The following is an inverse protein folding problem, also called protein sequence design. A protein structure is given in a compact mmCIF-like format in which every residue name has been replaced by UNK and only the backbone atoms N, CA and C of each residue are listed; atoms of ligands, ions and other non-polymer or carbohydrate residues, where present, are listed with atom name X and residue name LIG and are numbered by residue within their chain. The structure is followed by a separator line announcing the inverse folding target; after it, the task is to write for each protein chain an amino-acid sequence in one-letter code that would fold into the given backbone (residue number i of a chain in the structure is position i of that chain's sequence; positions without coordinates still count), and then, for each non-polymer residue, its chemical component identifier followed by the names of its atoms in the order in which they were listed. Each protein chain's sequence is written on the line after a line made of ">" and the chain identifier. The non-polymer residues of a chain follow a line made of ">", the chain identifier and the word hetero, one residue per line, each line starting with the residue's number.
data_IF_138175119940
#
_entry.id   IF_138175119940
#
_cell.length_a   1.000
_cell.length_b   1.000
_cell.length_c   1.000
_cell.angle_alpha   90.00
_cell.angle_beta   90.00
_cell.angle_gamma   90.00
#
_symmetry.space_group_name_H-M   'P 1'
#
loop_
_entity.id
_entity.type
_entity.pdbx_description
1 polymer ?
#
# COMPACT_ATOMS: atom_id res chain seq x y z
N UNK A 1 14.22 -37.86 9.24
CA UNK A 1 15.07 -36.60 9.02
C UNK A 1 16.05 -36.47 9.65
N UNK A 2 15.96 -36.13 10.82
CA UNK A 2 17.08 -35.56 12.57
C UNK A 2 17.73 -37.05 12.38
N UNK A 3 17.07 -38.06 12.48
CA UNK A 3 17.76 -39.54 13.17
C UNK A 3 18.51 -40.13 11.90
N UNK A 4 17.93 -39.79 10.81
CA UNK A 4 19.00 -40.21 9.34
C UNK A 4 19.88 -39.58 8.91
N UNK A 5 19.96 -38.00 9.73
CA UNK A 5 21.29 -36.82 9.68
C UNK A 5 22.31 -37.78 10.73
N UNK A 6 21.90 -38.01 11.94
CA UNK A 6 22.92 -38.54 12.92
C UNK A 6 23.47 -39.60 12.15
N UNK A 7 22.76 -40.65 11.83
CA UNK A 7 23.45 -41.91 11.41
C UNK A 7 24.06 -41.88 10.34
N UNK A 8 23.90 -41.19 9.33
CA UNK A 8 24.82 -40.83 7.89
C UNK A 8 26.52 -40.14 8.15
N UNK A 9 26.22 -39.37 9.45
CA UNK A 9 27.43 -38.69 10.18
C UNK A 9 28.32 -39.60 10.36
N UNK A 10 27.95 -40.53 11.93
CA UNK A 10 28.57 -41.51 12.01
C UNK A 10 29.33 -42.49 11.73
N UNK A 11 28.44 -42.51 10.09
CA UNK A 11 28.90 -44.08 9.63
C UNK A 11 30.26 -43.26 8.60
N UNK A 12 30.34 -42.37 8.21
CA UNK A 12 31.45 -41.65 7.16
C UNK A 12 32.70 -41.02 8.28
N UNK A 13 33.21 -41.78 9.23
CA UNK A 13 33.95 -40.94 10.00
C UNK A 13 34.23 -42.15 10.98
N UNK A 14 34.73 -43.31 10.20
CA UNK A 14 35.41 -44.39 11.21
C UNK A 14 36.88 -44.15 10.80
N UNK A 15 37.93 -43.76 11.04
CA UNK A 15 39.16 -44.16 11.22
C UNK A 15 39.30 -45.00 12.14
N UNK A 16 40.34 -46.02 12.03
CA UNK A 16 40.85 -47.24 12.43
C UNK A 16 40.45 -46.65 14.15
N UNK A 17 40.12 -47.47 14.77
CA UNK A 17 39.58 -47.15 16.33
C UNK A 17 40.61 -46.73 17.08
N UNK A 18 40.24 -45.61 17.76
CA UNK A 18 41.65 -45.05 18.56
C UNK A 18 41.84 -45.52 19.34
N UNK A 19 41.38 -46.38 20.06
CA UNK A 19 41.63 -48.03 20.47
C UNK A 19 42.51 -48.62 19.85
N UNK A 20 42.88 -49.39 18.77
CA UNK A 20 43.57 -49.98 17.93
C UNK A 20 44.66 -48.93 17.97
N UNK A 21 44.87 -47.58 18.00
CA UNK A 21 45.84 -46.75 17.61
C UNK A 21 46.65 -46.88 19.12
N UNK A 22 46.30 -46.99 20.42
CA UNK A 22 46.68 -46.54 21.37
C UNK A 22 46.98 -48.06 21.78
N UNK A 23 46.16 -48.97 21.60
CA UNK A 23 47.37 -50.99 21.69
C UNK A 23 48.55 -50.93 21.06
N UNK A 24 48.31 -50.14 19.64
CA UNK A 24 49.94 -50.08 18.86
C UNK A 24 50.76 -49.47 19.59
N UNK A 25 50.77 -48.16 19.92
CA UNK A 25 51.88 -47.71 21.44
C UNK A 25 51.88 -48.44 22.11
N UNK A 26 51.03 -49.01 22.76
CA UNK A 26 51.57 -50.08 24.33
C UNK A 26 52.13 -50.84 23.46
N UNK A 27 51.93 -51.52 22.53
CA UNK A 27 52.86 -52.53 21.70
C UNK A 27 54.21 -52.26 21.49
N UNK A 28 54.40 -51.54 21.19
CA UNK A 28 55.59 -50.47 20.55
C UNK A 28 56.79 -50.44 21.96
N UNK A 29 55.37 -50.03 22.78
CA UNK A 29 56.54 -49.46 24.57
C UNK A 29 56.70 -50.71 24.80
N UNK A 30 56.12 -51.79 25.06
CA UNK A 30 56.38 -53.20 25.40
C UNK A 30 57.81 -53.54 25.13
N UNK A 31 57.80 -53.16 23.29
CA UNK A 31 58.83 -54.03 22.15
C UNK A 31 60.28 -53.47 22.68
N UNK A 32 60.00 -52.11 23.06
CA UNK A 32 60.97 -50.85 23.32
C UNK A 32 61.74 -51.12 24.87
N UNK A 33 60.93 -51.33 25.77
CA UNK A 33 61.14 -51.77 27.01
C UNK A 33 61.79 -53.36 26.99
N UNK A 34 61.50 -54.32 25.94
CA UNK A 34 62.24 -55.16 25.90
C UNK A 34 63.97 -55.25 25.19
N UNK A 35 64.28 -54.17 24.14
CA UNK A 35 64.70 -53.79 23.45
C UNK A 35 65.93 -52.90 24.38
N UNK A 36 65.77 -52.28 25.39
CA UNK A 36 66.35 -51.49 26.61
C UNK A 36 66.92 -52.60 27.66
N UNK A 37 66.52 -53.77 27.69
CA UNK A 37 66.94 -54.91 28.33
C UNK A 37 67.88 -55.53 27.85
N UNK A 38 68.82 -55.44 26.57
CA UNK A 38 69.74 -55.85 25.36
C UNK A 38 70.67 -54.81 25.79
N UNK A 39 72.33 -55.26 26.16
CA UNK A 39 73.29 -54.59 26.05
C UNK A 39 73.51 -53.85 24.74
N UNK A 40 73.45 -54.48 23.64
CA UNK A 40 74.02 -54.32 22.45
C UNK A 40 73.16 -53.08 21.39
N UNK A 41 72.38 -52.19 22.22
CA UNK A 41 71.51 -51.25 21.60
C UNK A 41 71.82 -50.27 21.92
N UNK A 42 72.20 -49.01 21.16
CA UNK A 42 72.27 -47.73 21.84
C UNK A 42 71.38 -46.58 22.42
N UNK A 43 71.57 -46.78 23.71
CA UNK A 43 70.41 -46.19 24.62
C UNK A 43 69.74 -45.03 24.13
N UNK A 44 71.09 -44.10 23.38
CA UNK A 44 70.33 -42.57 23.28
C UNK A 44 69.40 -42.89 21.72
N UNK A 45 69.40 -43.79 21.26
CA UNK A 45 68.34 -44.07 19.73
C UNK A 45 66.86 -44.18 20.15
N UNK A 46 66.87 -45.43 21.07
CA UNK A 46 65.88 -45.70 22.40
C UNK A 46 65.21 -44.52 22.88
N UNK A 47 66.04 -43.28 23.61
CA UNK A 47 65.66 -42.19 24.12
C UNK A 47 65.16 -41.17 23.73
N UNK A 48 65.41 -41.28 22.09
CA UNK A 48 64.91 -40.06 21.15
C UNK A 48 63.05 -41.02 20.38
N UNK A 49 63.72 -42.08 20.09
CA UNK A 49 62.03 -42.57 19.75
C UNK A 49 60.65 -42.53 21.37
N UNK A 50 60.95 -42.86 22.49
CA UNK A 50 60.39 -42.48 23.31
C UNK A 50 60.05 -41.01 23.52
N UNK A 51 60.72 -39.84 23.23
CA UNK A 51 60.36 -38.96 23.15
C UNK A 51 59.56 -38.41 22.08
N UNK A 52 59.67 -38.71 21.02
CA UNK A 52 58.65 -39.14 19.97
C UNK A 52 57.77 -39.12 20.38
N UNK A 53 57.20 -40.45 20.81
CA UNK A 53 56.27 -41.17 20.80
C UNK A 53 55.37 -40.72 22.32
N UNK A 54 55.86 -39.92 23.02
CA UNK A 54 55.42 -38.81 23.98
C UNK A 54 54.65 -37.56 23.48
N UNK A 55 55.63 -36.83 22.18
CA UNK A 55 55.37 -35.64 21.64
C UNK A 55 54.03 -36.26 20.57
N UNK A 56 54.01 -37.28 20.03
CA UNK A 56 52.95 -37.99 19.60
C UNK A 56 51.59 -37.81 20.39
N UNK A 57 51.32 -38.65 21.54
CA UNK A 57 50.73 -39.01 22.39
C UNK A 57 50.54 -37.98 23.30
N UNK A 58 51.20 -36.36 23.33
CA UNK A 58 50.70 -35.16 24.06
C UNK A 58 50.05 -34.43 23.09
N UNK A 59 50.02 -34.66 21.86
CA UNK A 59 48.95 -33.97 20.39
C UNK A 59 47.83 -34.65 20.33
N UNK A 60 48.07 -36.28 20.59
CA UNK A 60 46.62 -36.83 19.78
C UNK A 60 45.96 -36.67 21.34
N UNK A 61 46.26 -36.47 22.55
CA UNK A 61 45.40 -36.00 23.65
C UNK A 61 44.88 -34.65 23.51
N UNK A 62 45.73 -33.73 23.15
CA UNK A 62 45.26 -31.95 23.44
C UNK A 62 44.25 -31.90 21.93
N UNK A 63 44.44 -32.58 21.00
CA UNK A 63 43.02 -33.03 20.11
C UNK A 63 41.94 -33.58 20.42
N UNK A 64 42.37 -34.73 21.23
CA UNK A 64 41.21 -35.58 22.13
C UNK A 64 40.26 -34.05 23.20
N UNK A 65 40.60 -33.22 23.81
CA UNK A 65 40.53 -32.65 24.25
C UNK A 65 39.33 -31.58 23.92
N UNK A 66 40.22 -30.84 22.77
CA UNK A 66 39.34 -29.76 22.04
C UNK A 66 38.17 -30.60 21.09
N UNK A 67 37.79 -32.02 20.81
CA UNK A 67 37.08 -32.67 20.07
C UNK A 67 36.40 -32.56 21.26
N UNK A 68 36.12 -33.51 22.29
CA UNK A 68 35.47 -33.22 23.63
C UNK A 68 34.57 -32.34 24.24
N UNK A 69 35.32 -31.21 24.38
CA UNK A 69 35.03 -30.07 24.78
C UNK A 69 34.20 -29.07 23.42
N UNK A 70 34.49 -29.70 21.82
CA UNK A 70 33.36 -28.86 21.20
C UNK A 70 32.39 -30.04 21.24
N UNK A 71 32.23 -30.94 21.75
CA UNK A 71 31.13 -32.27 21.73
C UNK A 71 29.85 -31.16 22.81
N UNK A 72 31.01 -31.13 23.91
CA UNK A 72 30.37 -30.84 25.18
C UNK A 72 29.20 -29.31 24.67
N UNK A 73 30.13 -28.39 24.21
CA UNK A 73 29.70 -27.26 23.42
C UNK A 73 28.65 -27.36 22.71
N UNK A 74 28.83 -27.91 21.84
CA UNK A 74 27.30 -28.87 20.79
C UNK A 74 26.18 -29.11 21.46
N UNK A 75 26.54 -30.14 22.64
CA UNK A 75 25.29 -30.20 23.56
C UNK A 75 24.56 -29.56 24.43
N UNK A 76 25.51 -28.34 24.86
CA UNK A 76 25.15 -27.71 25.45
C UNK A 76 24.48 -26.70 24.91
N UNK A 77 24.79 -26.17 23.58
CA UNK A 77 23.92 -25.21 22.45
C UNK A 77 22.85 -26.39 21.98
N UNK A 78 22.78 -27.13 21.95
CA UNK A 78 21.04 -27.98 21.70
C UNK A 78 20.17 -27.99 22.67
N UNK A 79 20.66 -28.16 24.03
CA UNK A 79 20.15 -27.99 25.85
C UNK A 79 19.16 -26.89 25.56
N UNK A 80 20.49 -25.84 25.20
CA UNK A 80 19.34 -24.47 25.22
C UNK A 80 18.53 -24.12 24.51
N UNK A 81 18.66 -24.94 23.05
CA UNK A 81 17.79 -24.51 21.83
C UNK A 81 16.42 -25.17 22.20
N UNK A 82 16.44 -26.34 23.14
CA UNK A 82 15.69 -27.34 23.39
C UNK A 82 15.02 -26.51 24.28
N UNK A 83 15.72 -26.05 25.05
CA UNK A 83 14.63 -24.92 26.33
C UNK A 83 13.95 -24.29 25.94
N UNK A 84 14.31 -23.24 24.81
CA UNK A 84 13.72 -22.03 24.36
C UNK A 84 13.54 -22.54 23.44
N UNK A 85 12.30 -23.80 22.68
CA UNK A 85 11.67 -24.11 21.82
C UNK A 85 10.70 -24.32 22.49
N UNK A 86 10.85 -25.28 23.67
CA UNK A 86 9.84 -25.81 24.98
C UNK A 86 9.25 -24.50 25.53
N UNK A 87 10.21 -23.60 25.97
CA UNK A 87 9.02 -22.20 25.92
C UNK A 87 8.24 -21.59 25.34
N UNK A 88 8.82 -21.52 24.17
CA UNK A 88 7.84 -20.91 23.25
C UNK A 88 6.64 -21.48 22.96
N UNK A 89 7.25 -23.36 22.89
CA UNK A 89 5.40 -24.05 22.73
C UNK A 89 4.74 -23.70 23.90
N UNK A 90 5.42 -24.12 24.82
CA UNK A 90 4.60 -23.59 26.62
C UNK A 90 3.83 -22.19 26.15
N UNK A 91 4.16 -21.19 25.74
CA UNK A 91 3.74 -20.12 25.69
C UNK A 91 2.37 -19.61 24.61
N UNK A 92 2.33 -20.76 23.60
CA UNK A 92 1.53 -21.21 22.84
C UNK A 92 0.38 -21.91 22.91
N UNK A 93 0.37 -23.07 24.02
CA UNK A 93 -0.86 -23.21 24.62
C UNK A 93 -1.51 -22.69 25.55
N UNK A 94 -0.52 -21.10 26.54
CA UNK A 94 -0.97 -20.80 27.97
C UNK A 94 -1.85 -19.89 27.02
N UNK A 95 -1.97 -18.98 25.50
CA UNK A 95 -2.50 -18.32 24.70
C UNK A 95 -3.48 -19.18 23.75
N UNK A 96 -3.49 -20.76 23.72
CA UNK A 96 -4.37 -21.22 23.65
C UNK A 96 -5.65 -21.84 24.20
N UNK A 97 -5.65 -21.93 25.01
CA UNK A 97 -6.18 -22.55 26.45
C UNK A 97 -7.20 -21.71 27.69
N UNK A 98 -7.68 -20.27 26.97
CA UNK A 98 -8.42 -19.72 27.37
C UNK A 98 -9.57 -19.43 26.07
N UNK A 99 -10.91 -20.92 26.39
CA UNK A 99 -11.88 -20.38 25.45
C UNK A 99 -12.96 -20.06 26.67
N UNK A 100 -13.74 -19.92 26.31
CA UNK A 100 -15.11 -20.43 25.41
C UNK A 100 -15.43 -20.30 23.89
N UNK A 101 -15.14 -21.14 23.53
CA UNK A 101 -15.01 -21.99 21.88
C UNK A 101 -16.48 -22.39 22.35
N UNK A 102 -17.89 -22.08 22.36
CA UNK A 102 -18.59 -22.14 21.23
C UNK A 102 -19.77 -21.09 21.15
N UNK A 103 -19.75 -20.11 21.99
CA UNK A 103 -20.84 -19.08 21.97
C UNK A 103 -20.10 -17.77 21.39
N UNK A 104 -18.72 -17.39 21.30
CA UNK A 104 -17.92 -16.37 20.31
C UNK A 104 -17.81 -16.84 19.01
N UNK A 105 -17.67 -17.73 18.86
CA UNK A 105 -17.61 -18.63 17.31
C UNK A 105 -18.93 -18.41 16.85
N UNK A 106 -19.82 -18.84 17.54
CA UNK A 106 -21.38 -19.07 16.80
C UNK A 106 -22.23 -17.26 16.53
N UNK A 107 -21.82 -16.66 17.31
CA UNK A 107 -21.25 -15.04 16.89
C UNK A 107 -20.86 -14.86 15.96
N UNK A 108 -19.83 -15.02 15.77
CA UNK A 108 -18.48 -14.63 14.90
C UNK A 108 -19.14 -14.85 13.80
N UNK A 109 -19.68 -16.38 13.76
CA UNK A 109 -20.10 -17.03 12.02
C UNK A 109 -21.32 -16.98 12.13
N UNK A 110 -22.49 -16.34 12.72
CA UNK A 110 -23.59 -15.79 12.24
C UNK A 110 -23.37 -14.08 12.08
N UNK A 111 -22.73 -14.02 12.66
CA UNK A 111 -22.14 -12.09 12.44
C UNK A 111 -21.37 -12.13 11.05
N UNK A 112 -20.86 -12.97 11.05
CA UNK A 112 -19.77 -12.75 9.60
C UNK A 112 -20.43 -13.25 8.41
N UNK A 113 -21.67 -14.02 9.16
CA UNK A 113 -22.68 -14.28 7.53
C UNK A 113 -23.56 -13.89 7.56
N UNK A 114 -24.00 -12.58 8.38
CA UNK A 114 -24.64 -11.05 8.13
C UNK A 114 -24.13 -10.37 7.43
N UNK A 115 -22.82 -9.83 8.03
CA UNK A 115 -22.01 -9.14 7.51
C UNK A 115 -21.77 -9.19 6.26
N UNK A 116 -21.87 -10.15 5.88
CA UNK A 116 -21.17 -10.43 4.28
C UNK A 116 -21.98 -10.32 3.45
N UNK A 117 -23.67 -10.40 3.29
CA UNK A 117 -24.25 -10.20 2.29
C UNK A 117 -24.90 -8.39 2.90
N UNK A 118 -24.98 -8.14 4.21
CA UNK A 118 -25.32 -6.60 4.46
C UNK A 118 -24.35 -5.70 4.06
N UNK A 119 -23.38 -5.63 4.39
CA UNK A 119 -22.00 -4.95 3.73
C UNK A 119 -21.75 -4.96 2.03
N UNK A 120 -22.02 -6.18 1.61
CA UNK A 120 -22.66 -5.79 -0.26
C UNK A 120 -23.98 -5.16 -0.66
N UNK A 121 -24.62 -4.84 0.34
CA UNK A 121 -25.59 -4.49 -0.16
C UNK A 121 -25.33 -3.00 0.14
N UNK A 122 -24.57 -2.86 1.46
CA UNK A 122 -24.37 -1.05 1.70
C UNK A 122 -23.32 -1.18 0.68
N UNK A 123 -22.21 -1.69 0.40
CA UNK A 123 -21.26 -1.33 -0.69
C UNK A 123 -22.00 -0.93 -1.71
N UNK A 124 -22.87 -1.80 -2.34
CA UNK A 124 -24.01 -1.38 -3.96
C UNK A 124 -24.99 0.08 -3.34
N UNK A 125 -25.14 -0.19 -2.14
CA UNK A 125 -26.20 1.36 -2.13
C UNK A 125 -25.18 2.51 -1.70
N UNK A 126 -23.89 2.34 -1.42
CA UNK A 126 -22.67 3.36 -1.30
C UNK A 126 -22.54 3.68 -3.07
N UNK A 127 -22.35 2.74 -3.70
CA UNK A 127 -22.02 2.69 -5.06
C UNK A 127 -23.13 3.39 -6.07
N UNK A 128 -24.48 3.20 -6.11
CA UNK A 128 -25.73 3.89 -6.45
C UNK A 128 -25.74 5.17 -6.14
N UNK A 129 -25.80 5.50 -4.73
CA UNK A 129 -25.38 6.95 -4.16
C UNK A 129 -24.41 7.84 -4.21
N UNK A 130 -23.37 7.17 -4.42
CA UNK A 130 -21.95 7.88 -5.29
C UNK A 130 -22.11 8.37 -6.92
N UNK A 131 -22.48 7.14 -7.44
CA UNK A 131 -23.29 7.62 -9.16
C UNK A 131 -24.01 8.58 -9.12
N UNK A 132 -25.32 8.55 -8.23
CA UNK A 132 -26.36 9.68 -8.01
C UNK A 132 -26.24 11.16 -7.92
N UNK A 133 -24.96 11.22 -7.03
CA UNK A 133 -24.31 12.05 -6.78
C UNK A 133 -23.56 13.03 -7.87
N UNK A 134 -22.13 11.75 -8.32
CA UNK A 134 -21.59 12.42 -9.65
C UNK A 134 -22.41 13.17 -10.84
N UNK A 135 -23.47 12.00 -10.95
CA UNK A 135 -24.72 12.82 -12.02
C UNK A 135 -25.37 13.60 -12.11
N UNK A 136 -25.58 13.77 -10.75
CA UNK A 136 -26.35 15.06 -10.35
C UNK A 136 -25.39 16.81 -10.41
N UNK A 137 -24.21 16.36 -9.86
CA UNK A 137 -23.16 17.30 -9.87
C UNK A 137 -22.92 17.59 -11.58
N UNK A 138 -22.38 16.58 -12.23
CA UNK A 138 -22.27 16.65 -13.48
C UNK A 138 -23.39 17.27 -14.31
N UNK A 139 -24.74 16.91 -14.64
CA UNK A 139 -25.66 17.99 -15.17
C UNK A 139 -25.81 19.01 -14.27
N UNK A 140 -25.69 19.32 -13.16
CA UNK A 140 -25.42 20.57 -12.41
C UNK A 140 -24.11 21.82 -13.14
N UNK A 141 -23.36 20.94 -13.55
CA UNK A 141 -22.01 21.24 -14.08
C UNK A 141 -22.55 21.74 -15.78
N UNK A 142 -23.16 20.78 -16.74
CA UNK A 142 -23.65 20.77 -17.86
C UNK A 142 -25.10 21.64 -17.99
N UNK A 143 -25.17 21.94 -17.17
CA UNK A 143 -26.35 23.45 -16.59
C UNK A 143 -26.16 24.97 -16.72
N UNK A 144 -25.09 24.49 -16.05
CA UNK A 144 -24.02 25.84 -15.61
C UNK A 144 -23.28 26.33 -16.75
N UNK A 145 -22.66 25.62 -17.54
CA UNK A 145 -21.95 25.39 -18.87
C UNK A 145 -22.89 26.00 -19.86
N UNK A 146 -24.29 25.30 -19.86
CA UNK A 146 -25.15 26.27 -20.82
C UNK A 146 -25.74 27.69 -20.64
N UNK A 147 -25.76 28.18 -19.16
CA UNK A 147 -26.23 29.00 -18.84
C UNK A 147 -25.33 30.23 -18.95
N UNK A 148 -24.10 29.94 -18.54
CA UNK A 148 -22.94 30.74 -18.84
C UNK A 148 -22.30 30.92 -20.35
N UNK A 149 -23.03 30.32 -21.36
CA UNK A 149 -22.84 30.18 -22.57
C UNK A 149 -23.82 31.10 -23.23
N UNK A 150 -25.65 31.03 -22.73
CA UNK A 150 -26.09 32.12 -22.87
C UNK A 150 -25.96 33.20 -22.67
N UNK A 151 -25.25 33.39 -21.52
CA UNK A 151 -24.93 34.51 -20.78
C UNK A 151 -23.61 35.90 -21.89
N UNK A 152 -23.16 35.10 -22.42
CA UNK A 152 -21.65 35.05 -22.64
C UNK A 152 -22.69 35.89 -23.89
N UNK A 153 -23.38 34.67 -24.63
CA UNK A 153 -24.04 35.63 -26.30
C UNK A 153 -24.64 36.81 -25.96
N UNK A 154 -25.99 37.39 -24.94
CA UNK A 154 -26.21 37.88 -24.65
C UNK A 154 -25.39 39.57 -24.49
N UNK A 155 -24.59 38.80 -24.20
CA UNK A 155 -23.62 39.97 -23.41
C UNK A 155 -23.07 40.37 -25.13
N UNK A 156 -22.49 39.77 -25.82
CA UNK A 156 -22.21 40.07 -27.06
C UNK A 156 -23.01 40.77 -28.01
N UNK A 157 -24.53 40.29 -27.99
CA UNK A 157 -25.48 41.04 -28.38
C UNK A 157 -25.86 42.14 -28.03
N UNK A 158 -25.81 42.71 -26.46
CA UNK A 158 -25.70 43.69 -25.59
C UNK A 158 -24.44 44.82 -26.64
N UNK A 159 -22.73 44.20 -26.41
CA UNK A 159 -22.24 44.78 -26.88
C UNK A 159 -21.86 45.29 -28.47
N UNK A 160 -22.74 44.76 -29.43
CA UNK A 160 -23.26 45.20 -30.91
C UNK A 160 -21.95 44.83 -31.73
N UNK A 161 -21.02 44.26 -31.36
CA UNK A 161 -19.67 44.03 -31.60
C UNK A 161 -18.80 42.80 -31.40
N UNK A 162 -18.32 42.11 -32.35
CA UNK A 162 -17.58 40.58 -31.44
C UNK A 162 -16.22 40.98 -31.68
N UNK A 163 -15.19 41.62 -31.02
CA UNK A 163 -13.95 41.72 -30.89
C UNK A 163 -13.43 40.42 -29.92
N UNK A 164 -12.42 40.57 -30.60
CA UNK A 164 -11.30 39.35 -30.43
C UNK A 164 -10.77 39.11 -28.73
N UNK A 165 -10.19 40.58 -28.39
CA UNK A 165 -10.10 40.42 -27.12
C UNK A 165 -11.67 40.24 -25.78
N UNK A 166 -12.29 40.89 -26.30
CA UNK A 166 -13.67 40.40 -25.51
C UNK A 166 -13.87 39.27 -25.16
N UNK A 167 -14.00 38.53 -26.27
CA UNK A 167 -14.09 36.67 -26.54
C UNK A 167 -12.87 36.24 -25.47
N UNK A 168 -11.93 36.76 -25.89
CA UNK A 168 -10.60 36.33 -25.03
C UNK A 168 -10.70 36.57 -23.29
N UNK A 169 -11.02 37.50 -22.65
CA UNK A 169 -12.07 38.32 -21.33
C UNK A 169 -12.77 37.01 -21.10
N UNK A 170 -13.81 37.02 -21.94
CA UNK A 170 -15.33 36.17 -21.54
C UNK A 170 -14.85 34.67 -21.49
N UNK A 171 -13.77 34.36 -22.54
CA UNK A 171 -13.59 32.51 -22.13
C UNK A 171 -12.75 32.32 -20.94
N UNK A 172 -11.94 33.37 -20.76
CA UNK A 172 -10.73 33.47 -19.37
C UNK A 172 -11.66 33.47 -18.40
N UNK A 173 -12.87 34.67 -18.47
CA UNK A 173 -13.10 34.96 -16.90
C UNK A 173 -14.40 33.67 -16.43
N UNK A 174 -15.26 32.84 -17.45
CA UNK A 174 -15.98 31.88 -17.00
C UNK A 174 -15.27 30.82 -17.25
N UNK A 175 -14.71 29.87 -18.06
CA UNK A 175 -14.04 28.91 -17.85
C UNK A 175 -12.83 28.80 -16.88
N UNK A 176 -11.57 29.44 -17.21
CA UNK A 176 -10.52 29.43 -16.62
C UNK A 176 -9.92 30.10 -15.33
N UNK A 177 -10.66 31.11 -15.41
CA UNK A 177 -10.31 31.90 -14.23
C UNK A 177 -12.52 32.41 -13.58
N UNK A 178 -13.10 31.86 -13.00
CA UNK A 178 -14.48 31.64 -12.80
C UNK A 178 -13.96 32.97 -11.88
N UNK A 179 -14.75 34.36 -12.01
CA UNK A 179 -14.32 35.48 -11.15
C UNK A 179 -16.12 35.90 -10.78
N UNK A 180 -16.81 35.37 -9.78
CA UNK A 180 -18.34 35.24 -9.59
C UNK A 180 -18.89 37.16 -9.53
N UNK A 181 -18.05 37.51 -9.00
CA UNK A 181 -18.14 39.12 -9.01
C UNK A 181 -18.57 39.52 -10.39
N UNK A 182 -17.52 39.18 -11.31
CA UNK A 182 -17.37 39.80 -12.81
C UNK A 182 -18.95 39.04 -13.07
N UNK A 183 -18.80 37.94 -13.21
CA UNK A 183 -20.37 37.12 -13.91
C UNK A 183 -21.45 37.40 -13.30
N UNK A 184 -21.69 38.20 -11.70
CA UNK A 184 -22.99 38.83 -11.55
C UNK A 184 -22.89 39.92 -11.84
N UNK A 185 -21.68 41.00 -11.92
CA UNK A 185 -22.06 42.18 -12.83
C UNK A 185 -22.23 42.23 -14.08
N UNK A 186 -21.50 41.39 -14.81
CA UNK A 186 -21.93 40.84 -16.20
C UNK A 186 -23.40 40.66 -16.68
N UNK A 187 -24.18 40.05 -15.68
CA UNK A 187 -25.74 39.41 -15.83
C UNK A 187 -26.87 40.70 -15.55
N UNK A 188 -25.94 41.37 -14.47
CA UNK A 188 -26.80 42.83 -13.95
C UNK A 188 -26.70 43.86 -15.26
N UNK A 189 -25.32 44.02 -15.93
CA UNK A 189 -25.66 44.73 -16.64
C UNK A 189 -26.22 44.21 -18.28
N UNK A 190 -26.43 42.62 -18.66
CA UNK A 190 -27.32 42.44 -19.69
C UNK A 190 -28.75 42.61 -19.47
N UNK A 191 -28.89 42.32 -17.78
CA UNK A 191 -30.94 42.44 -17.61
C UNK A 191 -30.94 43.96 -17.70
N UNK A 192 -30.34 44.42 -17.47
CA UNK A 192 -30.82 46.15 -17.35
C UNK A 192 -30.51 46.82 -18.60
N UNK A 193 -29.91 46.56 -19.51
CA UNK A 193 -29.70 46.71 -20.98
C UNK A 193 -31.11 45.97 -21.74
N UNK A 194 -31.45 44.74 -21.70
CA UNK A 194 -32.60 44.36 -22.22
C UNK A 194 -33.98 45.09 -21.55
N UNK A 195 -34.20 44.88 -20.04
CA UNK A 195 -35.32 45.93 -19.77
C UNK A 195 -35.41 47.21 -20.44
N UNK A 196 -34.07 47.79 -20.41
CA UNK A 196 -34.35 49.56 -21.08
C UNK A 196 -34.65 49.46 -22.48
N UNK A 197 -33.81 48.44 -22.93
CA UNK A 197 -34.69 48.09 -24.54
C UNK A 197 -35.93 47.80 -24.70
N UNK A 198 -36.33 47.13 -23.88
CA UNK A 198 -37.98 46.81 -24.27
C UNK A 198 -38.52 47.75 -23.58
N UNK A 199 -38.57 48.58 -22.34
CA UNK A 199 -38.81 50.15 -22.24
C UNK A 199 -38.91 50.62 -23.40
N UNK A 200 -38.25 51.17 -24.15
CA UNK A 200 -37.93 51.68 -25.50
C UNK A 200 -39.15 51.10 -26.47
N UNK A 201 -38.80 49.96 -26.76
CA UNK A 201 -39.65 49.10 -27.38
C UNK A 201 -41.57 49.29 -27.19
N UNK A 202 -41.75 49.27 -26.18
CA UNK A 202 -43.26 49.01 -25.45
C UNK A 202 -43.47 50.89 -25.90
N UNK A 203 -42.63 52.04 -25.42
CA UNK A 203 -43.16 53.63 -25.81
C UNK A 203 -42.84 53.93 -26.95
N UNK A 204 -42.12 53.36 -28.15
CA UNK A 204 -42.12 53.58 -29.34
C UNK A 204 -43.33 52.69 -29.72
N UNK A 205 -43.93 51.81 -29.39
CA UNK A 205 -45.12 50.97 -29.83
C UNK A 205 -46.56 51.95 -29.81
N UNK A 206 -46.42 52.57 -28.03
CA UNK A 206 -47.03 53.22 -27.72
C UNK A 206 -47.61 54.59 -28.77
N UNK A 207 -46.40 54.74 -28.82
CA UNK A 207 -46.14 56.43 -30.01
C UNK A 207 -46.26 55.91 -31.46
N UNK A 208 -46.43 54.59 -31.89
CA UNK A 208 -47.12 54.31 -33.29
C UNK A 208 -48.31 54.16 -33.22
N UNK A 209 -49.19 53.45 -32.14
CA UNK A 209 -50.45 53.80 -32.00
C UNK A 209 -51.40 54.66 -31.86
N UNK A 210 -50.43 56.17 -31.18
CA UNK A 210 -50.92 57.26 -30.87
C UNK A 210 -50.72 58.25 -32.64
N UNK A 211 -49.78 57.70 -32.76
CA UNK A 211 -49.62 58.24 -34.58
C UNK A 211 -50.37 57.49 -35.45
N UNK A 212 -50.56 56.32 -35.07
CA UNK A 212 -51.90 55.56 -36.59
C UNK A 212 -53.71 56.41 -35.84
N UNK A 213 -53.90 56.71 -34.70
CA UNK A 213 -54.96 57.53 -34.43
C UNK A 213 -55.01 58.78 -34.80
N UNK A 214 -53.71 59.75 -34.48
CA UNK A 214 -53.76 60.79 -34.89
C UNK A 214 -53.99 60.90 -36.79
N UNK A 215 -53.56 60.02 -37.53
CA UNK A 215 -53.79 59.77 -38.98
C UNK A 215 -55.20 59.91 -39.13
N UNK A 216 -55.52 58.74 -38.57
CA UNK A 216 -56.96 58.55 -38.87
C UNK A 216 -57.90 59.69 -38.27
N UNK A 217 -57.72 60.79 -37.05
CA UNK A 217 -58.50 61.49 -37.09
C UNK A 217 -58.32 62.99 -37.50
N UNK A 218 -56.95 63.25 -38.32
CA UNK A 218 -57.10 63.91 -39.54
C UNK A 218 -57.36 63.44 -40.79
N UNK A 219 -57.55 62.51 -41.67
CA UNK A 219 -58.55 61.72 -42.63
C UNK A 219 -60.06 61.88 -42.23
N UNK A 220 -60.17 62.13 -40.79
CA UNK A 220 -62.49 62.64 -40.67
C UNK A 220 -62.08 64.18 -40.40
N UNK A 221 -61.56 64.81 -40.21
CA UNK A 221 -61.30 66.17 -40.01
C UNK A 221 -61.14 66.76 -41.47
N UNK A 222 -60.58 66.16 -42.48
CA UNK A 222 -60.28 66.45 -43.83
C UNK A 222 -61.48 66.29 -44.89
N UNK A 223 -62.26 65.06 -44.29
CA UNK A 223 -63.22 64.74 -44.90
C UNK A 223 -64.73 65.57 -44.29
N UNK A 224 -64.44 66.41 -43.30
CA UNK A 224 -65.61 66.91 -42.90
C UNK A 224 -64.66 68.62 -43.04
N UNK A 225 -63.73 68.77 -43.33
CA UNK A 225 -63.39 70.11 -43.66
C UNK A 225 -63.50 70.94 -45.16
N UNK A 226 -64.29 69.68 -45.76
CA UNK A 226 -64.07 69.95 -47.50
C UNK A 226 -65.36 70.99 -47.14
N UNK A 227 -65.75 72.19 -47.36
CA UNK A 227 -66.84 72.71 -48.01
C UNK A 227 -67.79 72.04 -49.08
#
# INVERSE_FOLDING_TARGET
>A
MVTELKEKLEAQVTPASREETLERFGAIEQALSRLHSNPAVPVEKLQTIQSQLDDVRNKMQGQQQHIEDTKRISLEIYRNFKIMVDTLNSYKTDKEEVSPLPFYQRIYNKVTSWIRPGLFIFLAVLVLCSASIWLNIHLATRMQQLQDNDMKYRYLLMQGWANGEVLDILETKFNWQRDNDFIQILTDSVIDFEYRSKKQAEALERARLLNEQAEQLKKEADKLGKP
#
